data_IF_993739072574
#
_entry.id   IF_993739072574
#
_cell.length_a   1.000
_cell.length_b   1.000
_cell.length_c   1.000
_cell.angle_alpha   90.00
_cell.angle_beta   90.00
_cell.angle_gamma   90.00
#
_symmetry.space_group_name_H-M   'P 1'
#
loop_
_entity.id
_entity.type
_entity.pdbx_description
1 polymer ?
#
# COMPACT_ATOMS: atom_id res chain seq x y z
N UNK A 1 -19.58 6.15 2.14
CA UNK A 1 -19.65 6.06 1.00
C UNK A 1 -21.02 5.52 0.78
N UNK A 2 -21.30 4.53 1.31
CA UNK A 2 -22.70 4.14 0.94
C UNK A 2 -24.04 4.96 1.18
N UNK A 3 -23.97 5.63 2.15
CA UNK A 3 -24.83 6.97 2.23
C UNK A 3 -24.63 7.94 1.01
N UNK A 4 -23.42 8.18 0.85
CA UNK A 4 -23.28 9.40 -0.60
C UNK A 4 -24.30 8.42 -1.76
N UNK A 5 -24.23 7.13 -1.64
CA UNK A 5 -24.62 6.46 -3.01
C UNK A 5 -25.99 6.53 -2.87
N UNK A 6 -26.80 6.71 -1.52
CA UNK A 6 -28.34 6.63 -1.08
C UNK A 6 -28.84 8.06 -1.19
N UNK A 7 -27.56 9.01 -1.48
CA UNK A 7 -27.90 10.32 -1.46
C UNK A 7 -28.85 10.39 -2.86
N UNK A 8 -30.18 11.67 -2.94
CA UNK A 8 -31.23 12.30 -3.97
C UNK A 8 -30.61 13.47 -4.47
N UNK A 9 -29.58 14.20 -3.51
CA UNK A 9 -29.16 15.15 -4.04
C UNK A 9 -28.08 15.09 -5.36
N UNK A 10 -27.41 13.68 -5.48
CA UNK A 10 -26.13 13.40 -6.36
C UNK A 10 -26.63 13.19 -7.44
N UNK A 11 -25.81 13.27 -8.70
CA UNK A 11 -26.47 12.89 -9.95
C UNK A 11 -25.80 11.41 -9.73
N UNK A 12 -25.84 10.59 -10.79
CA UNK A 12 -25.64 8.89 -10.99
C UNK A 12 -24.00 8.86 -11.34
N UNK A 13 -23.70 10.23 -12.03
CA UNK A 13 -22.29 10.33 -12.39
C UNK A 13 -21.66 9.97 -11.00
N UNK A 14 -21.91 11.13 -10.07
CA UNK A 14 -21.09 11.40 -8.96
C UNK A 14 -21.54 9.74 -7.53
N UNK A 15 -22.64 9.36 -7.77
CA UNK A 15 -22.60 8.90 -7.15
C UNK A 15 -21.49 7.04 -8.01
N UNK A 16 -21.47 6.87 -9.21
CA UNK A 16 -20.67 6.25 -9.59
C UNK A 16 -19.17 6.48 -8.94
N UNK A 17 -18.71 7.66 -8.71
CA UNK A 17 -17.39 7.86 -8.19
C UNK A 17 -17.63 7.22 -6.89
N UNK A 18 -18.60 7.36 -6.27
CA UNK A 18 -18.33 7.29 -4.85
C UNK A 18 -18.39 5.17 -4.73
N UNK A 19 -19.08 4.71 -5.34
CA UNK A 19 -19.65 3.12 -5.56
C UNK A 19 -17.86 2.53 -5.71
N UNK A 20 -17.56 2.80 -6.76
CA UNK A 20 -15.96 2.65 -7.71
C UNK A 20 -14.91 2.98 -6.43
N UNK A 21 -14.60 4.45 -5.88
CA UNK A 21 -14.19 4.39 -4.64
C UNK A 21 -14.47 3.25 -3.52
N UNK A 22 -15.11 3.08 -2.99
CA UNK A 22 -15.72 1.71 -2.20
C UNK A 22 -15.18 0.76 -2.64
N UNK A 23 -15.50 0.58 -4.06
CA UNK A 23 -15.04 -1.09 -4.51
C UNK A 23 -13.20 -1.12 -4.70
N UNK A 24 -12.66 -0.05 -4.97
CA UNK A 24 -11.30 0.47 -4.37
C UNK A 24 -10.73 0.13 -3.30
N UNK A 25 -11.60 0.91 -2.60
CA UNK A 25 -10.71 0.94 -0.31
C UNK A 25 -10.90 -0.24 -0.21
N UNK A 26 -12.20 -1.07 -0.13
CA UNK A 26 -12.50 -2.44 -0.11
C UNK A 26 -11.44 -3.51 -0.62
N UNK A 27 -11.58 -3.61 -1.87
CA UNK A 27 -10.51 -4.30 -2.21
C UNK A 27 -8.66 -4.09 -2.34
N UNK A 28 -8.27 -2.92 -1.45
CA UNK A 28 -7.23 -2.63 -1.66
C UNK A 28 -6.76 -2.68 0.23
N UNK A 29 -7.77 -2.83 1.01
CA UNK A 29 -7.79 -3.71 2.44
C UNK A 29 -7.93 -5.01 2.41
N UNK A 30 -8.53 -5.75 1.48
CA UNK A 30 -8.28 -7.17 1.43
C UNK A 30 -7.44 -7.40 1.01
N UNK A 31 -6.71 -7.24 -0.47
CA UNK A 31 -5.58 -7.07 -0.30
C UNK A 31 -4.19 -7.15 0.47
N UNK A 32 -3.81 -6.20 1.13
CA UNK A 32 -3.16 -5.92 2.30
C UNK A 32 -3.08 -6.98 3.50
N UNK A 33 -4.77 -7.02 3.53
CA UNK A 33 -4.90 -8.14 4.98
C UNK A 33 -4.54 -9.66 4.49
N UNK A 34 -5.26 -9.97 3.21
CA UNK A 34 -4.86 -11.47 2.79
C UNK A 34 -3.15 -11.81 2.51
N UNK A 35 -2.77 -10.71 1.97
CA UNK A 35 -1.44 -10.99 1.76
C UNK A 35 -0.37 -11.24 3.37
N UNK A 36 -0.71 -11.14 4.14
CA UNK A 36 -0.22 -11.31 5.62
C UNK A 36 -0.80 -12.08 6.52
N UNK A 37 -2.33 -12.66 5.71
CA UNK A 37 -2.84 -13.06 7.13
C UNK A 37 -3.14 -14.77 6.00
N UNK A 38 -3.16 -14.91 4.57
CA UNK A 38 -3.97 -15.68 3.94
C UNK A 38 -5.39 -15.83 4.08
N UNK A 39 -6.33 -16.75 4.34
CA UNK A 39 -7.37 -16.91 4.54
C UNK A 39 -7.96 -16.09 5.10
N UNK A 40 -8.66 -15.04 4.77
CA UNK A 40 -9.65 -14.12 5.61
C UNK A 40 -11.63 -13.87 5.17
N UNK A 41 -12.04 -13.30 6.13
CA UNK A 41 -13.70 -13.41 5.96
C UNK A 41 -13.54 -12.00 5.24
N UNK A 42 -13.77 -12.60 4.03
CA UNK A 42 -14.04 -11.54 2.71
C UNK A 42 -15.83 -11.23 2.13
N UNK A 43 -16.26 -12.58 1.99
CA UNK A 43 -17.76 -12.67 1.60
C UNK A 43 -18.90 -12.14 2.50
N UNK A 44 -18.54 -12.52 4.34
CA UNK A 44 -19.36 -12.28 4.83
C UNK A 44 -18.91 -10.65 6.23
N UNK A 45 -17.78 -10.19 5.22
CA UNK A 45 -16.93 -9.13 6.05
C UNK A 45 -18.02 -7.85 6.20
N UNK A 46 -18.49 -6.97 7.24
CA UNK A 46 -19.09 -6.04 7.48
C UNK A 46 -20.79 -6.17 7.38
N UNK A 47 -21.26 -7.66 7.52
CA UNK A 47 -22.86 -8.05 8.08
C UNK A 47 -23.37 -7.95 9.48
N UNK A 48 -22.22 -8.11 10.35
CA UNK A 48 -22.69 -7.61 11.60
C UNK A 48 -23.87 -6.95 12.55
N UNK A 49 -23.84 -5.74 11.28
CA UNK A 49 -25.19 -4.74 11.78
C UNK A 49 -25.97 -4.94 10.71
N UNK A 50 -25.92 -5.45 9.67
CA UNK A 50 -27.53 -5.31 9.09
C UNK A 50 -27.71 -6.75 8.62
N UNK A 51 -26.80 -7.86 8.45
CA UNK A 51 -27.40 -9.15 8.52
C UNK A 51 -27.45 -9.99 9.96
N UNK A 52 -26.77 -9.84 10.57
CA UNK A 52 -26.36 -10.39 11.98
C UNK A 52 -25.27 -11.31 12.21
N UNK A 53 -24.40 -11.13 11.27
CA UNK A 53 -23.28 -12.50 11.07
C UNK A 53 -22.13 -11.70 12.05
N UNK A 54 -22.12 -12.27 13.04
CA UNK A 54 -21.18 -12.01 14.12
C UNK A 54 -19.66 -12.39 13.86
N UNK A 55 -19.91 -13.86 13.18
CA UNK A 55 -18.76 -14.72 12.87
C UNK A 55 -18.48 -15.49 11.77
N UNK A 56 -18.15 -14.20 11.14
CA UNK A 56 -17.96 -14.24 9.07
C UNK A 56 -16.90 -15.71 9.10
N UNK A 57 -17.48 -16.49 8.01
CA UNK A 57 -16.37 -17.40 7.98
C UNK A 57 -15.27 -16.69 6.72
N UNK A 58 -14.59 -17.96 6.88
CA UNK A 58 -12.95 -17.55 6.42
C UNK A 58 -13.10 -18.10 4.58
N UNK A 59 -12.82 -17.45 3.62
CA UNK A 59 -12.92 -17.13 2.56
C UNK A 59 -11.72 -17.64 2.02
N UNK A 60 -11.07 -18.51 1.12
CA UNK A 60 -10.02 -19.08 0.67
C UNK A 60 -9.02 -17.59 0.10
N UNK A 61 -7.95 -17.43 0.22
CA UNK A 61 -7.22 -16.42 -0.46
C UNK A 61 -7.68 -16.27 -1.83
N UNK A 62 -7.54 -17.77 -2.64
CA UNK A 62 -8.12 -17.52 -3.79
C UNK A 62 -9.55 -17.08 -3.90
N UNK A 63 -10.37 -17.19 -3.70
CA UNK A 63 -11.23 -16.56 -3.42
C UNK A 63 -11.71 -15.17 -2.99
N UNK A 64 -10.77 -14.58 -2.20
CA UNK A 64 -10.51 -13.37 -2.07
C UNK A 64 -10.06 -12.87 -2.82
N UNK A 65 -8.98 -13.34 -3.68
CA UNK A 65 -8.11 -12.59 -4.80
C UNK A 65 -9.55 -12.48 -6.23
N UNK A 66 -9.85 -13.53 -6.55
CA UNK A 66 -11.27 -13.37 -7.50
C UNK A 66 -12.35 -12.64 -6.97
N UNK A 67 -12.42 -11.98 -5.73
CA UNK A 67 -13.21 -10.81 -5.28
C UNK A 67 -12.55 -9.55 -5.42
N UNK A 68 -11.34 -9.17 -5.35
CA UNK A 68 -10.56 -8.31 -5.16
C UNK A 68 -10.63 -8.15 -6.66
N UNK A 69 -10.19 -8.90 -7.51
CA UNK A 69 -10.25 -8.43 -9.17
C UNK A 69 -11.13 -8.33 -9.87
N UNK A 70 -12.61 -8.57 -9.22
CA UNK A 70 -13.55 -8.33 -9.79
C UNK A 70 -14.36 -6.93 -9.23
N UNK A 71 -13.76 -6.49 -8.19
CA UNK A 71 -14.05 -4.98 -7.86
C UNK A 71 -12.87 -4.02 -8.49
N UNK A 72 -11.87 -4.45 -8.68
CA UNK A 72 -11.19 -3.70 -9.22
C UNK A 72 -11.89 -3.16 -10.56
N UNK A 73 -12.17 -4.40 -11.48
CA UNK A 73 -11.98 -4.41 -12.80
C UNK A 73 -13.53 -3.61 -12.47
N UNK A 74 -14.78 -3.76 -11.72
CA UNK A 74 -15.67 -2.70 -11.61
C UNK A 74 -15.64 -1.32 -10.99
N UNK A 75 -14.74 -1.26 -10.23
CA UNK A 75 -14.29 0.12 -9.95
C UNK A 75 -13.60 0.97 -10.85
N UNK A 76 -12.67 0.82 -11.83
CA UNK A 76 -12.18 1.10 -12.74
C UNK A 76 -13.44 1.66 -14.25
N UNK A 77 -14.19 0.17 -13.90
CA UNK A 77 -15.37 0.60 -15.57
C UNK A 77 -16.28 1.32 -14.50
N UNK A 78 -16.43 2.04 -13.53
CA UNK A 78 -17.69 2.94 -12.98
C UNK A 78 -16.80 4.48 -13.23
N UNK A 79 -15.47 4.39 -12.91
CA UNK A 79 -14.64 5.33 -12.78
C UNK A 79 -14.98 6.14 -14.28
N UNK A 80 -14.54 5.14 -15.63
CA UNK A 80 -14.71 6.04 -16.32
C UNK A 80 -16.01 6.58 -17.13
N UNK A 81 -17.16 6.27 -16.00
CA UNK A 81 -18.35 7.54 -16.22
C UNK A 81 -18.96 8.39 -15.33
N UNK A 82 -17.47 8.43 -14.06
CA UNK A 82 -18.08 9.05 -13.08
C UNK A 82 -17.83 10.42 -13.20
N UNK A 83 -18.35 11.44 -12.59
CA UNK A 83 -17.89 12.89 -12.49
C UNK A 83 -16.86 13.18 -11.32
N UNK A 84 -16.47 14.15 -11.28
CA UNK A 84 -16.06 14.82 -10.41
C UNK A 84 -16.87 14.72 -8.91
N UNK A 85 -16.12 14.17 -7.89
CA UNK A 85 -17.04 14.27 -6.85
C UNK A 85 -16.00 14.82 -4.99
N UNK A 86 -16.42 15.29 -4.40
CA UNK A 86 -16.42 15.73 -3.13
C UNK A 86 -15.75 15.06 -2.33
N UNK A 87 -14.78 15.41 -1.33
CA UNK A 87 -14.70 14.94 -0.12
C UNK A 87 -13.47 14.13 -0.32
N UNK A 88 -12.68 13.68 -1.43
CA UNK A 88 -11.34 13.31 -1.59
C UNK A 88 -10.22 13.93 -1.13
N UNK A 89 -9.82 13.46 -0.07
CA UNK A 89 -8.15 14.20 -0.15
C UNK A 89 -6.95 13.78 -0.85
N UNK A 90 -7.27 12.70 -1.40
CA UNK A 90 -6.13 12.20 -2.71
C UNK A 90 -6.05 13.02 -4.11
N UNK A 91 -6.82 12.91 -4.63
CA UNK A 91 -6.88 13.20 -6.55
C UNK A 91 -8.04 14.54 -6.49
N UNK A 92 -8.39 15.50 -5.01
CA UNK A 92 -9.37 16.26 -4.87
C UNK A 92 -10.90 15.73 -5.90
N UNK A 93 -11.15 14.91 -6.17
CA UNK A 93 -12.32 13.73 -7.07
C UNK A 93 -12.11 13.81 -8.23
N UNK A 94 -10.57 13.37 -8.90
CA UNK A 94 -10.98 13.72 -10.12
C UNK A 94 -10.89 12.16 -10.30
N UNK A 95 -11.67 11.85 -11.32
CA UNK A 95 -12.22 9.92 -11.98
C UNK A 95 -11.71 9.54 -12.75
N UNK A 96 -10.39 10.43 -13.30
CA UNK A 96 -9.29 9.85 -14.42
C UNK A 96 -8.44 9.54 -13.43
N UNK A 97 -7.81 10.05 -12.30
CA UNK A 97 -7.10 9.82 -11.51
C UNK A 97 -6.86 8.79 -10.73
N UNK A 98 -8.06 8.58 -9.99
CA UNK A 98 -8.65 7.18 -9.69
C UNK A 98 -8.67 6.21 -10.39
N UNK A 99 -8.94 6.35 -11.71
CA UNK A 99 -8.99 5.16 -12.59
C UNK A 99 -7.69 5.03 -12.92
N UNK A 100 -6.50 5.59 -13.07
CA UNK A 100 -5.27 5.67 -13.29
C UNK A 100 -4.68 4.29 -11.81
N UNK A 101 -5.45 5.05 -10.78
CA UNK A 101 -4.89 4.63 -9.65
C UNK A 101 -5.38 2.68 -9.19
N UNK A 102 -6.75 2.74 -9.73
CA UNK A 102 -7.27 1.53 -9.85
C UNK A 102 -6.77 0.54 -11.44
N UNK A 103 -6.64 1.13 -12.06
CA UNK A 103 -5.64 0.02 -13.09
C UNK A 103 -4.20 -0.27 -13.12
N UNK A 104 -2.97 0.61 -12.28
CA UNK A 104 -1.77 0.38 -11.28
C UNK A 104 -1.90 -0.62 -10.89
N UNK A 105 -2.95 -0.24 -9.38
CA UNK A 105 -3.08 -1.74 -8.00
C UNK A 105 -3.69 -2.54 -8.75
N UNK A 106 -4.51 -3.09 -9.85
CA UNK A 106 -5.17 -4.43 -10.27
C UNK A 106 -3.28 -4.82 -11.38
N UNK A 107 -2.63 -3.94 -11.91
CA UNK A 107 -1.54 -4.53 -12.19
C UNK A 107 -0.37 -5.48 -11.56
N UNK A 108 -0.23 -4.25 -10.00
CA UNK A 108 0.17 -5.20 -8.86
C UNK A 108 -0.33 -6.17 -8.23
N UNK A 109 -1.56 -5.90 -8.92
CA UNK A 109 -2.10 -7.59 -8.07
C UNK A 109 -2.00 -8.66 -9.05
N UNK A 110 -2.23 -8.66 -10.07
CA UNK A 110 -1.60 -9.69 -10.95
C UNK A 110 -0.22 -10.19 -11.05
N UNK A 111 0.92 -8.46 -11.03
CA UNK A 111 2.26 -9.05 -11.02
C UNK A 111 1.90 -10.19 -9.54
N UNK A 112 1.20 -10.04 -8.65
CA UNK A 112 1.70 -10.95 -7.18
C UNK A 112 1.32 -12.48 -7.85
N UNK A 113 0.01 -12.37 -8.39
CA UNK A 113 -0.45 -13.63 -9.11
C UNK A 113 0.26 -14.09 -10.30
N UNK A 114 1.40 -13.64 -10.84
CA UNK A 114 2.13 -14.14 -11.99
C UNK A 114 2.57 -15.72 -12.01
N UNK A 115 2.76 -16.63 -11.06
CA UNK A 115 2.59 -17.83 -11.17
C UNK A 115 1.58 -18.58 -11.42
N UNK A 116 0.23 -17.63 -11.29
CA UNK A 116 -0.89 -18.40 -11.30
C UNK A 116 -1.61 -18.49 -12.98
N UNK A 117 -2.07 -19.67 -13.24
CA UNK A 117 -2.50 -19.40 -14.47
C UNK A 117 -3.55 -18.95 -14.37
N UNK A 118 -4.63 -19.05 -13.77
CA UNK A 118 -6.18 -18.15 -13.40
C UNK A 118 -6.36 -18.18 -12.02
N UNK A 119 -6.98 -17.47 -11.69
CA UNK A 119 -7.62 -17.53 -10.09
C UNK A 119 -9.33 -17.69 -10.41
N UNK A 120 -9.80 -18.00 -9.69
CA UNK A 120 -11.24 -18.60 -10.17
C UNK A 120 -11.17 -18.77 -11.44
N UNK A 121 -12.63 -17.98 -12.55
CA UNK A 121 -12.33 -17.77 -14.09
C UNK A 121 -12.02 -16.95 -14.62
N UNK A 122 -10.68 -16.07 -13.83
CA UNK A 122 -9.92 -15.01 -14.58
C UNK A 122 -8.51 -15.37 -15.09
N UNK A 123 -7.88 -15.42 -16.00
CA UNK A 123 -7.27 -16.03 -16.43
C UNK A 123 -6.04 -14.27 -16.02
N UNK A 124 -5.20 -14.60 -15.59
CA UNK A 124 -4.26 -13.97 -14.85
C UNK A 124 -3.62 -13.03 -15.73
N UNK A 125 -2.46 -13.99 -16.84
CA UNK A 125 -2.05 -13.21 -18.42
C UNK A 125 -2.98 -12.15 -19.18
N UNK A 126 -4.34 -13.00 -19.49
CA UNK A 126 -5.37 -11.90 -20.18
C UNK A 126 -5.74 -10.87 -19.81
N UNK A 127 -6.06 -10.98 -18.40
CA UNK A 127 -6.57 -10.08 -17.80
C UNK A 127 -5.13 -8.98 -17.49
N UNK A 128 -4.21 -9.33 -17.28
CA UNK A 128 -3.29 -8.35 -17.30
C UNK A 128 -2.93 -7.74 -18.64
N UNK A 129 -2.84 -8.02 -19.38
CA UNK A 129 -2.39 -7.70 -21.03
C UNK A 129 -3.56 -7.02 -21.33
N UNK A 130 -4.59 -7.23 -20.93
CA UNK A 130 -6.40 -6.18 -21.29
C UNK A 130 -6.17 -4.98 -20.03
N UNK A 131 -5.55 -4.85 -18.68
CA UNK A 131 -5.37 -3.52 -18.10
C UNK A 131 -4.31 -3.06 -18.88
N UNK A 132 -3.46 -3.47 -18.82
CA UNK A 132 -2.60 -2.55 -19.80
C UNK A 132 -2.25 -1.94 -20.45
N UNK A 133 -3.07 -2.05 -20.81
CA UNK A 133 -3.87 -1.37 -22.24
C UNK A 133 -4.97 0.03 -21.91
N UNK A 134 -4.99 0.58 -20.64
CA UNK A 134 -5.90 0.77 -19.77
C UNK A 134 -5.38 2.34 -19.59
N UNK A 135 -5.88 3.71 -19.36
CA UNK A 135 -4.96 4.73 -18.25
C UNK A 135 -4.20 3.96 -17.58
N UNK A 136 -2.74 4.37 -16.94
CA UNK A 136 -2.20 4.27 -15.91
C UNK A 136 -1.70 5.27 -15.32
N UNK A 137 -1.24 4.98 -14.13
CA UNK A 137 0.13 6.47 -13.78
C UNK A 137 1.53 6.42 -14.24
N UNK A 138 1.42 7.61 -14.83
CA UNK A 138 2.76 7.66 -15.58
C UNK A 138 3.80 8.82 -14.93
N UNK A 139 4.02 9.13 -13.84
CA UNK A 139 4.38 9.66 -13.21
C UNK A 139 4.30 10.18 -11.36
N UNK A 140 5.30 10.13 -10.64
CA UNK A 140 4.85 10.20 -8.92
C UNK A 140 3.91 11.38 -8.76
N UNK A 141 3.89 12.60 -9.65
CA UNK A 141 2.54 13.01 -8.87
C UNK A 141 0.97 12.50 -8.95
N UNK A 142 0.64 11.61 -9.51
CA UNK A 142 -0.19 10.44 -10.03
C UNK A 142 -0.33 9.34 -8.70
N UNK A 143 0.72 9.23 -7.69
CA UNK A 143 0.68 8.11 -6.99
C UNK A 143 -0.40 8.30 -5.67
N UNK A 144 -0.98 7.07 -5.68
CA UNK A 144 -1.44 6.88 -4.19
C UNK A 144 -0.83 6.79 -2.75
N UNK A 145 -0.42 8.46 -2.60
CA UNK A 145 0.43 8.54 -1.33
C UNK A 145 -0.41 9.30 -0.28
N UNK A 146 0.01 9.02 0.84
CA UNK A 146 -0.14 10.53 1.66
C UNK A 146 1.01 11.01 2.10
N UNK A 147 0.64 12.55 2.10
CA UNK A 147 1.79 13.67 2.47
C UNK A 147 1.70 14.32 4.05
N UNK A 148 2.76 13.64 3.88
CA UNK A 148 3.07 14.20 5.20
C UNK A 148 3.54 15.43 5.54
N UNK A 149 2.80 16.67 6.88
CA UNK A 149 3.51 18.31 6.92
C UNK A 149 3.64 17.87 8.39
N UNK A 150 5.66 18.60 8.21
CA UNK A 150 6.13 18.68 9.70
C UNK A 150 5.93 19.91 10.57
N UNK A 151 5.05 20.69 9.80
CA UNK A 151 4.56 21.90 10.43
C UNK A 151 2.92 21.70 11.38
N UNK A 152 2.56 20.67 11.47
CA UNK A 152 1.72 19.79 12.13
C UNK A 152 1.78 18.33 12.47
N UNK A 153 1.66 18.85 13.94
CA UNK A 153 2.43 17.24 14.79
C UNK A 153 1.31 16.15 14.44
N UNK A 154 -0.40 16.43 14.07
CA UNK A 154 -1.16 15.32 13.77
C UNK A 154 -0.83 14.53 12.67
N UNK A 155 -0.29 15.61 11.88
CA UNK A 155 0.06 15.26 10.00
C UNK A 155 1.48 14.88 9.78
N UNK A 156 2.30 14.69 11.32
CA UNK A 156 4.29 14.14 11.53
C UNK A 156 4.08 12.66 10.74
N UNK A 157 5.09 12.45 9.73
CA UNK A 157 5.54 10.87 9.33
C UNK A 157 5.89 10.56 10.66
N UNK A 158 5.54 9.33 10.28
CA UNK A 158 5.85 8.39 11.89
C UNK A 158 6.93 8.34 12.53
N UNK A 159 7.91 7.80 11.89
CA UNK A 159 9.31 8.31 12.15
C UNK A 159 10.19 9.55 12.13
N UNK A 160 9.43 10.72 12.29
CA UNK A 160 9.39 12.06 12.27
C UNK A 160 10.69 12.40 13.43
N UNK A 161 11.79 13.02 13.46
CA UNK A 161 12.61 13.10 14.61
C UNK A 161 12.28 13.51 15.87
N UNK A 162 11.13 14.83 16.02
CA UNK A 162 10.55 15.09 17.00
C UNK A 162 9.94 14.11 18.40
N UNK A 163 9.50 13.13 17.65
CA UNK A 163 8.68 11.73 18.14
C UNK A 163 9.82 11.08 19.07
N UNK A 164 9.68 11.53 20.31
CA UNK A 164 10.47 10.65 21.25
C UNK A 164 10.61 9.24 20.80
N UNK A 165 9.92 8.64 20.59
CA UNK A 165 9.78 7.25 20.63
C UNK A 165 10.99 6.67 19.52
N UNK A 166 11.30 7.61 18.86
CA UNK A 166 11.81 7.05 17.30
C UNK A 166 13.45 7.51 17.29
N UNK A 167 13.56 8.50 18.42
CA UNK A 167 14.77 9.76 18.53
C UNK A 167 15.80 8.60 18.99
N UNK A 168 15.88 7.37 20.03
CA UNK A 168 16.84 6.74 20.37
C UNK A 168 16.97 5.34 20.01
N UNK A 169 16.04 5.15 18.49
CA UNK A 169 16.05 3.49 18.25
C UNK A 169 16.10 3.32 16.76
N UNK A 170 15.76 4.18 15.83
CA UNK A 170 16.08 4.47 13.96
C UNK A 170 17.60 3.90 13.95
N UNK A 171 17.70 2.76 14.18
CA UNK A 171 19.22 1.42 13.83
C UNK A 171 18.91 1.01 12.87
N UNK A 172 19.80 0.67 12.03
CA UNK A 172 19.80 -0.60 10.94
C UNK A 172 19.87 -1.14 11.55
N UNK A 173 19.39 -2.72 11.33
CA UNK A 173 19.94 -4.16 11.40
C UNK A 173 20.93 -4.82 10.72
N UNK A 174 22.39 -5.18 11.77
CA UNK A 174 23.90 -5.66 10.89
C UNK A 174 23.13 -6.73 9.80
N UNK A 175 21.96 -7.14 9.85
CA UNK A 175 21.99 -8.30 9.12
C UNK A 175 21.16 -7.19 7.38
N UNK A 176 20.88 -6.18 7.68
CA UNK A 176 20.81 -6.11 6.02
C UNK A 176 21.68 -4.89 5.94
N UNK A 177 22.34 -4.26 6.67
CA UNK A 177 23.40 -3.36 6.55
C UNK A 177 25.07 -4.57 5.89
N UNK A 178 24.85 -5.48 6.38
CA UNK A 178 25.90 -6.92 5.82
C UNK A 178 25.79 -6.94 4.88
N UNK A 179 24.15 -7.37 4.25
CA UNK A 179 23.60 -7.63 2.65
C UNK A 179 24.22 -6.74 1.95
N UNK A 180 23.85 -5.46 2.48
CA UNK A 180 24.10 -4.69 1.02
C UNK A 180 25.36 -4.44 1.18
N UNK A 181 26.63 -4.49 2.17
CA UNK A 181 27.91 -4.80 1.71
C UNK A 181 28.29 -5.71 0.83
N UNK A 182 27.71 -7.17 1.05
CA UNK A 182 28.22 -7.97 0.35
C UNK A 182 27.85 -7.87 -1.03
N UNK A 183 26.32 -7.57 -1.17
CA UNK A 183 25.90 -7.37 -2.68
C UNK A 183 26.46 -6.32 -3.42
N UNK A 184 27.40 -5.01 -2.69
CA UNK A 184 27.61 -3.86 -3.53
C UNK A 184 26.45 -3.16 -3.70
N UNK A 185 25.31 -2.66 -2.70
CA UNK A 185 24.73 -1.91 -3.05
C UNK A 185 24.32 -0.67 -2.45
N UNK A 186 24.60 0.21 -3.67
CA UNK A 186 24.96 1.72 -3.29
C UNK A 186 23.41 2.40 -2.43
N UNK A 187 22.61 1.90 -2.32
CA UNK A 187 21.23 2.21 -1.87
C UNK A 187 21.68 2.32 -0.44
N UNK A 188 22.49 2.02 0.20
CA UNK A 188 23.00 1.54 1.44
C UNK A 188 23.52 3.16 2.29
N UNK A 189 24.23 3.72 1.24
CA UNK A 189 24.28 5.29 1.36
C UNK A 189 23.17 6.47 1.16
N UNK A 190 22.15 5.79 0.48
CA UNK A 190 21.15 6.46 1.12
C UNK A 190 20.31 6.11 1.74
N UNK A 191 20.00 5.20 2.62
CA UNK A 191 19.28 4.62 3.29
C UNK A 191 19.55 4.93 4.76
N UNK A 192 20.91 5.05 5.29
CA UNK A 192 21.79 5.00 6.43
C UNK A 192 23.09 6.57 6.34
N UNK A 193 23.52 6.55 7.60
CA UNK A 193 24.68 7.32 8.01
C UNK A 193 25.83 6.65 8.24
N UNK A 194 27.08 6.83 7.48
CA UNK A 194 28.06 5.68 8.41
C UNK A 194 28.01 6.05 10.07
N UNK A 195 28.32 5.09 10.42
CA UNK A 195 28.22 4.58 12.22
C UNK A 195 29.14 5.91 12.67
N UNK A 196 28.75 6.34 13.81
CA UNK A 196 29.56 6.76 14.93
C UNK A 196 31.03 6.96 14.78
N UNK A 197 31.41 5.51 15.21
CA UNK A 197 33.12 5.21 15.17
C UNK A 197 33.78 5.04 14.01
N UNK A 198 33.33 5.41 12.90
CA UNK A 198 33.49 5.89 11.18
C UNK A 198 33.26 6.55 11.04
N UNK A 199 33.09 8.21 11.30
CA UNK A 199 32.73 9.29 11.28
C UNK A 199 33.48 10.24 10.18
N UNK A 200 34.81 10.08 10.29
CA UNK A 200 35.86 10.56 9.64
C UNK A 200 36.11 9.35 8.36
N UNK A 201 35.48 8.10 8.12
CA UNK A 201 36.01 7.57 7.10
C UNK A 201 34.74 8.20 5.68
N UNK A 202 35.79 8.04 4.29
CA UNK A 202 34.60 8.15 3.11
C UNK A 202 32.78 7.79 3.45
N UNK A 203 31.69 8.91 3.15
CA UNK A 203 30.82 8.24 3.23
C UNK A 203 30.33 7.37 2.11
N UNK A 204 30.99 7.05 0.90
CA UNK A 204 30.77 6.43 -0.07
C UNK A 204 31.51 5.38 -0.15
N UNK A 205 32.08 4.91 1.15
CA UNK A 205 32.50 3.64 1.17
C UNK A 205 31.53 2.49 2.15
N UNK A 206 31.67 1.15 1.39
CA UNK A 206 30.99 0.59 2.34
C UNK A 206 31.69 0.47 3.77
N UNK A 207 32.58 0.42 3.93
CA UNK A 207 33.53 0.48 5.37
C UNK A 207 33.00 1.02 6.14
N UNK A 208 32.47 2.43 5.83
CA UNK A 208 31.65 3.40 7.06
C UNK A 208 30.70 3.27 7.32
N UNK A 209 30.03 1.83 7.08
CA UNK A 209 28.86 1.20 7.47
C UNK A 209 28.42 0.32 8.26
N UNK A 210 27.96 0.40 9.94
CA UNK A 210 27.79 -1.02 10.38
C UNK A 210 26.34 -0.75 11.18
N UNK A 211 25.80 -1.83 10.91
CA UNK A 211 24.52 -2.15 11.49
C UNK A 211 24.78 -2.87 13.11
N UNK A 212 23.12 -2.37 13.65
CA UNK A 212 22.93 -3.31 15.22
C UNK A 212 22.94 -4.48 15.14
N UNK A 213 23.25 -5.57 15.60
CA UNK A 213 23.04 -6.71 15.69
C UNK A 213 21.37 -7.02 17.11
N UNK A 214 20.25 -7.08 16.01
CA UNK A 214 19.12 -6.97 17.02
C UNK A 214 19.15 -8.29 17.96
N UNK A 215 19.85 -8.79 18.34
CA UNK A 215 19.85 -10.17 19.25
C UNK A 215 20.11 -9.81 20.40
N UNK A 216 20.96 -8.95 20.05
CA UNK A 216 22.18 -8.14 21.76
C UNK A 216 21.24 -7.44 22.43
N UNK A 217 21.06 -7.19 23.89
CA UNK A 217 20.73 -7.12 25.06
C UNK A 217 20.90 -5.08 24.69
N UNK A 218 20.25 -4.48 24.80
CA UNK A 218 20.39 -3.23 24.70
C UNK A 218 21.88 -2.64 25.43
N UNK A 219 22.25 -2.85 26.49
CA UNK A 219 23.47 -2.11 27.07
C UNK A 219 24.81 -2.64 26.65
N UNK A 220 24.90 -3.79 25.50
CA UNK A 220 25.55 -4.56 25.03
C UNK A 220 25.56 -3.56 23.28
N UNK A 221 24.51 -2.98 22.81
CA UNK A 221 24.46 -2.12 21.30
C UNK A 221 24.67 -1.04 21.78
N UNK A 222 24.66 -0.25 22.60
CA UNK A 222 25.01 0.86 23.22
C UNK A 222 26.92 0.75 23.25
N UNK A 223 27.56 0.13 23.73
CA UNK A 223 28.93 -0.17 23.76
C UNK A 223 29.58 -0.55 22.08
N UNK A 224 28.78 -0.66 21.11
CA UNK A 224 29.34 -0.68 19.61
C UNK A 224 28.70 0.72 18.88
N UNK A 225 27.82 1.05 19.70
CA UNK A 225 27.80 2.33 18.74
C UNK A 225 28.71 3.75 19.61
#
# INVERSE_FOLDING_TARGET
LELAVGSETLSEEEKNAYRALNLFIRSYAFYETTMEMGDIPCSEALKGEGDGIFSPKYDTQEEVFLTILNDLRESSRLFASAATFKGDPVYNGDPLLWRKNVNSFTLRVLNMLSKKQTVGSINVRDLFEQVAKEPLMENEGESYQRVYDAGKSSQWYPFYFEKQNYWSYPVMSSFLVDMMKELQDRRLFYYAEPAPRFKDAPADSFDSYSGVNPVLEYGLVKAEF
#
